data_IF_181138024470
#
_entry.id   IF_181138024470
#
_cell.length_a   1.000
_cell.length_b   1.000
_cell.length_c   1.000
_cell.angle_alpha   90.00
_cell.angle_beta   90.00
_cell.angle_gamma   90.00
#
_symmetry.space_group_name_H-M   'P 1'
#
loop_
_entity.id
_entity.type
_entity.pdbx_description
1 polymer ?
#
# COMPACT_ATOMS: atom_id res chain seq x y z
N UNK A 1 5.47 -20.05 17.27
CA UNK A 1 5.83 -21.04 16.91
C UNK A 1 6.48 -21.16 15.30
N UNK A 2 4.88 -21.12 14.47
CA UNK A 2 4.32 -21.17 13.29
C UNK A 2 4.93 -19.51 12.27
N UNK A 3 4.26 -18.72 13.12
CA UNK A 3 4.90 -17.17 13.17
C UNK A 3 6.38 -17.07 12.83
N UNK A 4 7.18 -17.18 13.63
CA UNK A 4 8.54 -17.16 13.40
C UNK A 4 9.48 -18.25 12.60
N UNK A 5 8.80 -19.14 12.25
CA UNK A 5 9.11 -20.62 11.39
C UNK A 5 8.74 -19.08 9.64
N UNK A 6 7.10 -19.20 9.83
CA UNK A 6 7.21 -18.26 8.24
C UNK A 6 8.40 -16.79 8.08
N UNK A 7 8.28 -16.17 8.94
CA UNK A 7 9.32 -15.48 9.03
C UNK A 7 10.86 -15.67 8.54
N UNK A 8 11.76 -16.57 9.68
CA UNK A 8 12.69 -17.49 9.15
C UNK A 8 12.94 -17.80 7.67
N UNK A 9 11.97 -18.59 7.49
CA UNK A 9 12.05 -19.43 6.26
C UNK A 9 11.20 -18.20 4.73
N UNK A 10 10.53 -17.53 5.27
CA UNK A 10 9.59 -16.73 3.80
C UNK A 10 8.31 -17.84 3.32
N UNK A 11 8.35 -19.27 4.48
CA UNK A 11 7.08 -19.97 3.94
C UNK A 11 5.57 -19.34 3.78
N UNK A 12 4.97 -19.88 2.65
CA UNK A 12 3.77 -18.70 2.42
C UNK A 12 2.73 -19.81 2.95
N UNK A 13 2.64 -21.30 2.85
CA UNK A 13 1.27 -22.08 3.31
C UNK A 13 2.69 -23.08 3.82
N UNK A 14 1.44 -24.21 4.84
CA UNK A 14 1.70 -25.19 5.55
C UNK A 14 2.43 -26.36 4.83
N UNK A 15 2.87 -26.58 3.95
CA UNK A 15 3.78 -27.63 3.46
C UNK A 15 4.84 -26.85 3.49
N UNK A 16 5.55 -26.05 3.04
CA UNK A 16 6.99 -24.80 3.40
C UNK A 16 6.90 -25.15 4.60
N UNK A 17 5.91 -24.84 5.90
CA UNK A 17 6.29 -24.71 7.34
C UNK A 17 7.14 -26.23 7.56
N UNK A 18 6.06 -27.21 7.18
CA UNK A 18 6.60 -28.72 7.09
C UNK A 18 8.09 -28.59 6.94
N UNK A 19 8.53 -28.66 5.15
CA UNK A 19 9.69 -28.51 4.50
C UNK A 19 10.32 -27.83 5.78
N UNK A 20 10.53 -26.84 6.05
CA UNK A 20 11.43 -25.92 6.88
C UNK A 20 11.71 -27.00 8.03
N UNK A 21 10.61 -27.67 8.98
CA UNK A 21 11.00 -28.14 10.39
C UNK A 21 11.27 -29.35 9.84
N UNK A 22 10.86 -30.12 8.95
CA UNK A 22 11.92 -31.44 8.58
C UNK A 22 13.19 -31.60 8.15
N UNK A 23 13.70 -30.31 7.55
CA UNK A 23 15.19 -29.95 7.54
C UNK A 23 15.79 -29.42 8.74
N UNK A 24 15.27 -28.95 9.82
CA UNK A 24 15.99 -28.97 11.05
C UNK A 24 15.28 -29.78 12.33
N UNK A 25 14.71 -30.94 12.04
CA UNK A 25 14.73 -31.74 12.71
C UNK A 25 15.41 -32.70 14.02
N UNK A 26 17.01 -32.41 13.62
CA UNK A 26 18.16 -32.64 13.96
C UNK A 26 18.91 -31.72 14.72
N UNK A 27 17.93 -30.24 14.34
CA UNK A 27 18.93 -29.42 15.43
C UNK A 27 19.10 -29.65 16.42
N UNK A 28 20.16 -29.33 17.33
CA UNK A 28 20.52 -29.26 18.68
C UNK A 28 19.13 -28.89 19.75
N UNK A 29 18.99 -27.58 19.26
CA UNK A 29 17.77 -26.61 19.47
C UNK A 29 17.16 -25.32 18.73
N UNK A 30 15.68 -24.79 19.43
CA UNK A 30 15.13 -23.82 18.20
C UNK A 30 15.95 -22.35 18.63
N UNK A 31 17.33 -22.28 19.51
CA UNK A 31 17.46 -20.89 19.45
C UNK A 31 18.11 -19.75 17.96
N UNK A 32 18.48 -20.38 17.47
CA UNK A 32 18.68 -19.35 16.00
C UNK A 32 16.94 -18.60 15.71
N UNK A 33 16.05 -20.20 15.66
CA UNK A 33 14.81 -19.56 15.34
C UNK A 33 13.79 -18.95 16.26
N UNK A 34 14.47 -18.68 18.08
CA UNK A 34 13.75 -17.38 18.71
C UNK A 34 14.32 -16.66 18.37
N UNK A 35 16.00 -16.61 18.30
CA UNK A 35 16.67 -15.37 18.21
C UNK A 35 16.39 -14.27 16.94
N UNK A 36 16.21 -14.76 16.04
CA UNK A 36 15.90 -14.82 14.78
C UNK A 36 14.42 -13.79 15.00
N UNK A 37 13.19 -14.38 15.45
CA UNK A 37 12.23 -13.88 16.10
C UNK A 37 12.31 -12.73 17.35
N UNK A 38 13.15 -12.76 17.94
CA UNK A 38 13.70 -11.68 19.01
C UNK A 38 13.88 -10.21 18.33
N UNK A 39 14.53 -10.46 17.19
CA UNK A 39 15.26 -9.81 16.57
C UNK A 39 14.26 -8.57 15.88
N UNK A 40 13.45 -9.52 15.19
CA UNK A 40 12.06 -8.96 14.37
C UNK A 40 11.22 -7.72 15.44
N UNK A 41 10.96 -8.90 16.71
CA UNK A 41 10.22 -8.30 17.41
C UNK A 41 10.79 -6.98 18.01
N UNK A 42 12.29 -6.86 18.46
CA UNK A 42 12.77 -5.68 19.16
C UNK A 42 12.81 -4.65 17.78
N UNK A 43 12.87 -4.74 16.66
CA UNK A 43 13.17 -4.27 15.43
C UNK A 43 11.79 -3.86 15.86
N UNK A 44 10.59 -3.77 15.26
CA UNK A 44 9.22 -3.74 15.03
C UNK A 44 9.04 -2.79 16.43
N UNK A 45 9.35 -3.24 17.79
CA UNK A 45 9.49 -1.93 19.02
C UNK A 45 9.85 -0.90 19.11
N UNK A 46 11.01 -0.90 18.25
CA UNK A 46 12.03 0.00 18.10
C UNK A 46 11.15 1.31 17.07
N UNK A 47 10.91 0.53 15.95
CA UNK A 47 10.43 1.47 14.90
C UNK A 47 8.83 1.83 15.53
N UNK A 48 8.09 1.02 16.02
CA UNK A 48 6.59 1.51 16.36
C UNK A 48 6.61 1.05 17.48
N UNK A 49 6.97 2.18 18.52
CA UNK A 49 6.15 2.37 19.95
C UNK A 49 5.08 1.91 20.45
N UNK A 50 4.44 2.61 19.25
CA UNK A 50 3.13 2.51 19.69
C UNK A 50 2.02 1.31 19.08
N UNK A 51 1.63 0.54 20.08
CA UNK A 51 0.93 -0.80 19.53
C UNK A 51 -0.27 -0.05 19.31
N UNK A 52 -0.97 -0.72 17.93
CA UNK A 52 -1.90 -1.02 17.41
C UNK A 52 -2.44 -1.94 16.86
N UNK A 53 -3.37 -2.34 17.04
CA UNK A 53 -3.79 -3.98 16.67
C UNK A 53 -4.52 -3.79 15.25
N UNK A 54 -4.21 -3.37 14.52
CA UNK A 54 -3.79 -3.56 12.64
C UNK A 54 -2.08 -4.34 12.64
N UNK A 55 -1.77 -4.13 13.85
CA UNK A 55 0.07 -4.80 13.69
C UNK A 55 -0.23 -6.49 13.87
N UNK A 56 -1.37 -6.42 14.46
CA UNK A 56 -1.13 -8.23 14.61
C UNK A 56 -0.88 -9.37 13.52
N UNK A 57 -1.34 -8.50 12.12
CA UNK A 57 -1.74 -9.73 11.17
C UNK A 57 -0.54 -9.16 9.72
N UNK A 58 0.43 -8.57 10.22
CA UNK A 58 1.73 -7.98 9.53
C UNK A 58 2.68 -8.88 9.65
N UNK A 59 3.58 -9.24 8.27
CA UNK A 59 4.69 -9.98 8.06
C UNK A 59 5.74 -9.50 8.00
N UNK A 60 6.10 -9.06 9.45
CA UNK A 60 7.26 -8.56 9.91
C UNK A 60 8.21 -9.19 9.90
N UNK A 61 8.55 -10.62 9.51
CA UNK A 61 9.28 -10.83 9.16
C UNK A 61 10.08 -10.61 7.77
N UNK A 62 9.19 -10.36 6.82
CA UNK A 62 9.54 -9.78 5.41
C UNK A 62 10.02 -8.70 5.71
N UNK A 63 8.98 -7.69 6.19
CA UNK A 63 9.72 -6.64 6.09
C UNK A 63 11.30 -6.29 6.91
N UNK A 64 11.66 -7.20 8.01
CA UNK A 64 12.59 -7.06 8.55
C UNK A 64 13.85 -7.44 7.28
N UNK A 65 13.58 -8.34 7.14
CA UNK A 65 14.46 -8.99 5.75
C UNK A 65 14.61 -7.96 4.64
N UNK A 66 13.45 -6.96 4.58
CA UNK A 66 13.73 -5.87 3.50
C UNK A 66 14.27 -4.42 3.75
N UNK A 67 14.22 -4.37 5.08
CA UNK A 67 14.82 -2.97 5.86
C UNK A 67 15.20 -2.90 6.63
N UNK A 68 15.30 -4.10 7.61
CA UNK A 68 16.26 -4.14 9.02
C UNK A 68 17.10 -3.75 9.24
N UNK A 69 18.17 -3.62 8.60
CA UNK A 69 19.40 -3.33 8.56
C UNK A 69 19.71 -1.52 8.19
N UNK A 70 18.20 -1.17 7.73
CA UNK A 70 18.02 0.30 7.08
C UNK A 70 18.04 1.21 8.45
N UNK A 71 18.99 2.07 8.15
CA UNK A 71 19.07 3.28 9.42
C UNK A 71 18.29 4.55 8.47
N UNK A 72 17.74 4.83 7.49
CA UNK A 72 16.98 5.42 7.28
C UNK A 72 15.57 5.89 7.88
N UNK A 73 15.05 5.34 8.39
CA UNK A 73 13.87 4.83 9.41
C UNK A 73 14.10 5.38 10.59
N UNK A 74 13.39 6.43 10.96
CA UNK A 74 13.32 6.63 12.43
C UNK A 74 11.81 6.36 13.13
N UNK A 75 12.06 6.04 14.66
CA UNK A 75 10.51 6.16 15.25
C UNK A 75 9.49 7.22 15.28
N UNK A 76 10.35 8.55 15.42
CA UNK A 76 9.34 9.41 15.27
C UNK A 76 8.66 9.82 14.30
N UNK A 77 9.31 9.81 12.82
CA UNK A 77 9.03 9.95 11.61
C UNK A 77 7.79 9.13 11.62
N UNK A 78 8.07 7.88 11.27
CA UNK A 78 7.49 6.61 11.44
C UNK A 78 6.13 6.57 12.09
N UNK A 79 5.88 7.13 13.26
CA UNK A 79 4.95 7.18 14.22
C UNK A 79 3.85 8.31 13.71
N UNK A 80 4.41 9.79 13.08
CA UNK A 80 3.86 10.62 12.70
C UNK A 80 3.25 10.45 11.49
N UNK A 81 3.92 9.42 10.52
CA UNK A 81 2.95 9.42 9.35
C UNK A 81 1.97 8.30 9.11
N UNK A 82 2.12 7.35 10.22
CA UNK A 82 1.73 5.92 10.69
C UNK A 82 0.05 6.61 11.71
N UNK A 83 -0.04 7.53 12.18
CA UNK A 83 -0.99 8.05 12.79
C UNK A 83 -1.61 9.29 11.96
N UNK A 84 -0.89 10.01 11.25
CA UNK A 84 -1.91 10.89 10.24
C UNK A 84 -2.47 9.63 9.05
N UNK A 85 -2.37 8.37 8.65
CA UNK A 85 -2.98 7.65 7.86
C UNK A 85 -3.78 6.73 8.51
N UNK A 86 -3.70 6.26 9.82
CA UNK A 86 -4.86 5.80 10.65
C UNK A 86 -6.06 6.67 10.66
N UNK A 87 -5.60 8.28 10.86
CA UNK A 87 -6.92 9.30 11.12
C UNK A 87 -7.39 9.40 9.71
N UNK A 88 -7.18 8.88 8.28
CA UNK A 88 -7.63 9.59 7.28
C UNK A 88 -8.59 8.33 6.77
N UNK A 89 -9.61 7.65 7.84
CA UNK A 89 -10.40 6.56 7.59
C UNK A 89 -11.31 7.01 5.96
N UNK A 90 -11.51 8.10 5.64
CA UNK A 90 -12.15 8.20 4.19
C UNK A 90 -11.38 7.63 2.93
N UNK A 91 -10.34 7.82 3.08
CA UNK A 91 -9.20 7.56 2.08
C UNK A 91 -8.50 6.20 1.75
N UNK A 92 -8.06 6.33 2.94
CA UNK A 92 -7.25 4.80 3.28
C UNK A 92 -8.25 3.60 3.50
N UNK A 93 -8.29 2.66 2.98
CA UNK A 93 -9.11 1.81 3.35
C UNK A 93 -8.75 0.38 3.39
N UNK A 94 -7.21 0.53 3.67
CA UNK A 94 -6.19 -0.91 4.39
C UNK A 94 -5.67 -0.24 5.49
N UNK A 95 -5.94 -0.43 6.29
CA UNK A 95 -5.21 0.29 7.69
C UNK A 95 -3.75 -0.48 7.95
N UNK A 96 -3.74 -1.96 6.98
CA UNK A 96 -2.99 -2.82 7.86
C UNK A 96 -1.51 -2.38 6.67
N UNK A 97 -2.26 -2.54 5.77
CA UNK A 97 -1.07 -1.39 4.55
C UNK A 97 -0.74 -0.70 4.83
N UNK A 98 -1.05 0.40 5.71
CA UNK A 98 0.44 1.29 6.48
C UNK A 98 1.36 1.27 6.76
N UNK A 99 1.56 -0.28 7.31
CA UNK A 99 2.71 -0.63 8.06
C UNK A 99 3.85 -1.06 6.71
N UNK A 100 3.60 -1.31 5.65
CA UNK A 100 4.21 -1.52 4.20
C UNK A 100 4.57 0.07 3.40
N UNK A 101 3.07 0.46 3.53
CA UNK A 101 3.61 2.15 2.57
C UNK A 101 4.80 2.61 3.43
N UNK A 102 4.34 2.83 4.90
CA UNK A 102 5.73 3.66 5.57
C UNK A 102 7.26 3.64 5.36
N UNK A 103 7.42 2.24 4.29
CA UNK A 103 8.70 1.82 3.64
C UNK A 103 8.81 2.17 2.54
N UNK A 104 8.24 1.49 1.75
CA UNK A 104 8.20 1.90 0.44
C UNK A 104 6.98 3.02 -0.33
N UNK A 105 6.49 3.67 0.36
CA UNK A 105 5.63 5.09 -0.62
C UNK A 105 4.59 4.40 -1.50
N UNK A 106 4.26 2.92 -1.68
CA UNK A 106 3.66 2.13 -2.28
C UNK A 106 2.04 2.19 -2.56
N UNK A 107 1.40 3.30 -2.64
CA UNK A 107 -0.28 3.39 -2.56
C UNK A 107 -1.28 2.28 -2.85
N UNK A 108 -0.32 1.13 -3.60
CA UNK A 108 -1.63 0.20 -3.58
C UNK A 108 -1.83 -1.00 -2.12
N UNK A 109 -0.87 -0.79 -1.03
CA UNK A 109 -0.76 -1.21 0.22
C UNK A 109 -1.92 -0.64 1.11
N UNK A 110 -2.64 0.26 0.72
CA UNK A 110 -3.20 1.26 1.13
C UNK A 110 -4.83 1.36 0.69
N UNK A 111 -4.57 0.60 -0.30
CA UNK A 111 -6.45 0.30 -1.09
C UNK A 111 -6.88 1.83 -1.33
N UNK A 112 -6.57 2.37 -1.13
CA UNK A 112 -7.24 4.37 -1.46
C UNK A 112 -8.65 3.89 -1.96
N UNK A 113 -9.42 5.14 -1.37
CA UNK A 113 -10.53 5.20 -2.16
C UNK A 113 -10.95 5.22 -3.74
N UNK A 114 -11.35 4.93 -4.05
CA UNK A 114 -11.86 5.03 -5.89
C UNK A 114 -13.07 5.39 -5.89
N UNK A 115 -13.41 6.49 -6.88
CA UNK A 115 -14.23 6.58 -7.76
C UNK A 115 -15.69 5.68 -8.31
N UNK A 116 -16.94 5.90 -7.33
CA UNK A 116 -17.89 4.73 -7.87
C UNK A 116 -18.17 5.09 -9.42
N UNK A 117 -18.76 3.66 -9.96
CA UNK A 117 -19.40 3.95 -11.39
C UNK A 117 -19.94 4.95 -11.48
N UNK A 118 -21.25 5.71 -10.21
CA UNK A 118 -21.97 6.90 -10.44
C UNK A 118 -21.26 7.84 -10.45
N UNK A 119 -20.16 8.25 -9.70
CA UNK A 119 -19.55 9.53 -9.76
C UNK A 119 -18.71 9.34 -11.08
N UNK A 120 -18.16 8.21 -11.82
CA UNK A 120 -17.57 8.05 -13.06
C UNK A 120 -18.34 9.17 -14.02
N UNK A 121 -20.05 8.30 -14.12
CA UNK A 121 -20.87 8.95 -14.68
C UNK A 121 -21.24 10.75 -14.81
N UNK A 122 -21.02 10.90 -13.13
CA UNK A 122 -21.25 12.49 -13.53
C UNK A 122 -20.06 13.16 -13.90
N UNK A 123 -19.08 12.66 -13.77
CA UNK A 123 -17.96 13.01 -14.16
C UNK A 123 -17.48 13.40 -15.84
N UNK A 124 -17.81 12.28 -16.33
CA UNK A 124 -18.26 11.93 -18.00
C UNK A 124 -19.02 13.09 -18.36
N UNK A 125 -20.33 13.05 -17.97
CA UNK A 125 -21.27 13.90 -18.83
C UNK A 125 -20.96 14.96 -18.42
N UNK A 126 -20.27 15.91 -17.11
CA UNK A 126 -19.93 17.01 -17.08
C UNK A 126 -19.00 17.42 -17.72
N UNK A 127 -18.27 16.43 -18.80
CA UNK A 127 -16.75 16.52 -19.50
C UNK A 127 -17.21 16.14 -21.05
N UNK A 128 -18.78 15.86 -20.96
CA UNK A 128 -19.11 15.42 -22.22
C UNK A 128 -18.64 14.08 -22.91
N UNK A 129 -17.62 13.87 -22.48
CA UNK A 129 -16.62 12.89 -22.61
C UNK A 129 -15.38 12.74 -23.00
N UNK A 130 -15.43 14.22 -23.18
CA UNK A 130 -13.76 15.08 -23.45
C UNK A 130 -12.56 14.58 -22.56
N UNK A 131 -11.76 14.05 -22.94
CA UNK A 131 -10.80 14.10 -21.82
C UNK A 131 -10.22 15.52 -21.68
N UNK A 132 -9.70 16.61 -20.70
CA UNK A 132 -9.35 17.42 -20.22
C UNK A 132 -7.29 17.40 -20.14
N UNK A 133 -6.54 16.28 -20.57
CA UNK A 133 -5.68 16.40 -21.01
C UNK A 133 -5.44 16.26 -22.22
N UNK A 134 -5.96 16.11 -23.08
CA UNK A 134 -6.16 16.11 -24.52
C UNK A 134 -5.95 17.48 -25.09
N UNK A 135 -6.37 18.36 -24.53
CA UNK A 135 -6.21 20.05 -24.66
C UNK A 135 -4.91 20.24 -25.78
N UNK A 136 -4.61 20.57 -26.89
CA UNK A 136 -3.70 20.75 -27.89
C UNK A 136 -3.32 19.68 -28.38
N UNK A 137 -3.70 18.54 -28.11
CA UNK A 137 -3.75 17.13 -29.09
C UNK A 137 -4.53 17.18 -30.44
N UNK A 138 -4.20 16.16 -31.21
CA UNK A 138 -4.74 15.65 -31.88
C UNK A 138 -6.28 15.39 -31.42
N UNK A 139 -6.53 14.81 -30.52
CA UNK A 139 -7.57 14.30 -29.50
C UNK A 139 -8.74 15.26 -29.13
N UNK A 140 -8.17 17.01 -29.12
CA UNK A 140 -8.61 17.45 -28.45
C UNK A 140 -9.77 17.76 -28.08
N UNK A 141 -10.37 17.34 -29.10
CA UNK A 141 -11.95 17.07 -28.98
C UNK A 141 -12.98 16.16 -29.62
N UNK A 142 -12.05 15.12 -29.39
CA UNK A 142 -12.40 13.64 -29.80
C UNK A 142 -13.16 13.47 -27.92
N UNK A 143 -14.24 13.22 -28.86
CA UNK A 143 -15.60 11.96 -27.69
C UNK A 143 -15.33 10.90 -27.55
N UNK A 144 -14.91 10.51 -26.22
CA UNK A 144 -14.40 9.20 -25.35
C UNK A 144 -15.95 8.28 -25.52
N UNK A 145 -15.36 6.94 -25.40
CA UNK A 145 -16.61 6.40 -24.87
C UNK A 145 -16.19 5.76 -23.47
N UNK A 146 -16.87 5.88 -22.33
CA UNK A 146 -17.12 6.11 -21.03
C UNK A 146 -16.12 5.10 -20.66
N UNK A 147 -16.18 3.67 -21.48
CA UNK A 147 -15.45 2.34 -21.24
C UNK A 147 -13.49 2.69 -21.51
N UNK A 148 -13.63 3.76 -22.16
CA UNK A 148 -12.25 4.12 -22.68
C UNK A 148 -11.65 5.42 -21.53
N UNK A 149 -12.37 5.76 -20.78
CA UNK A 149 -11.84 6.24 -19.51
C UNK A 149 -11.62 5.80 -18.42
N UNK A 150 -10.77 6.31 -17.43
CA UNK A 150 -10.78 5.77 -16.06
C UNK A 150 -10.68 7.18 -14.88
N UNK A 151 -11.75 7.52 -14.14
CA UNK A 151 -11.87 8.68 -13.11
C UNK A 151 -10.15 8.55 -12.22
N UNK A 152 -9.62 9.57 -12.13
CA UNK A 152 -8.72 10.18 -12.06
C UNK A 152 -9.03 11.15 -11.44
N UNK A 153 -8.26 11.38 -10.04
CA UNK A 153 -8.27 12.50 -8.80
C UNK A 153 -7.49 14.22 -9.81
N UNK A 154 -8.22 15.08 -9.77
CA UNK A 154 -7.61 16.22 -10.18
C UNK A 154 -6.41 16.88 -9.42
N UNK A 155 -6.58 16.78 -8.02
CA UNK A 155 -5.15 16.94 -7.27
C UNK A 155 -4.62 15.59 -6.70
N UNK A 156 -3.88 15.16 -6.98
CA UNK A 156 -3.59 13.68 -5.95
C UNK A 156 -4.08 13.25 -4.51
N UNK A 157 -4.08 11.95 -3.90
CA UNK A 157 -4.31 11.87 -3.01
C UNK A 157 -2.65 12.14 -1.92
N UNK A 158 -1.71 11.89 -2.32
CA UNK A 158 -0.25 12.19 -1.72
C UNK A 158 -0.35 13.72 -2.00
N UNK A 159 -1.39 14.83 -2.52
CA UNK A 159 -0.95 16.33 -2.43
C UNK A 159 -2.21 17.02 -1.73
N UNK A 160 -3.28 16.17 -1.28
CA UNK A 160 -4.05 16.51 0.29
C UNK A 160 -5.60 16.08 -0.81
N UNK A 161 -5.59 15.44 -2.16
CA UNK A 161 -6.94 15.41 -2.84
C UNK A 161 -7.88 14.19 -2.32
N UNK A 162 -8.98 14.61 -2.28
CA UNK A 162 -10.03 13.46 -1.74
C UNK A 162 -10.68 13.18 -2.80
N UNK A 163 -11.64 11.79 -2.44
CA UNK A 163 -12.58 11.14 -3.59
C UNK A 163 -14.00 11.65 -3.72
N UNK A 164 -14.11 13.10 -4.02
CA UNK A 164 -15.35 13.50 -4.03
C UNK A 164 -15.16 14.15 -5.53
N UNK A 165 -16.59 14.87 -5.91
CA UNK A 165 -16.96 14.57 -7.25
C UNK A 165 -16.46 15.84 -7.87
N UNK A 166 -15.57 17.16 -7.07
CA UNK A 166 -15.52 18.38 -7.44
C UNK A 166 -13.78 18.10 -8.06
N UNK A 167 -13.09 16.85 -7.10
CA UNK A 167 -11.99 16.66 -7.53
C UNK A 167 -11.52 16.12 -8.54
N UNK A 168 -12.91 15.19 -8.78
CA UNK A 168 -12.86 14.26 -10.36
C UNK A 168 -12.71 14.45 -11.28
N UNK A 169 -12.01 13.57 -12.12
CA UNK A 169 -12.05 13.86 -13.49
C UNK A 169 -11.95 12.82 -14.41
N UNK A 170 -12.05 12.53 -15.85
CA UNK A 170 -11.96 11.19 -16.30
C UNK A 170 -11.36 11.75 -17.38
N UNK A 171 -10.35 10.79 -17.63
CA UNK A 171 -8.70 11.02 -18.58
C UNK A 171 -9.42 9.51 -19.47
N UNK A 172 -8.86 9.54 -20.69
CA UNK A 172 -8.76 8.49 -21.56
C UNK A 172 -7.38 7.82 -21.58
N UNK A 173 -7.52 6.26 -20.95
CA UNK A 173 -6.42 5.27 -20.73
C UNK A 173 -5.11 6.31 -20.82
N UNK A 174 -4.80 6.41 -22.23
CA UNK A 174 -3.12 7.41 -21.70
C UNK A 174 -2.99 7.90 -20.93
N UNK A 175 -3.62 9.06 -20.74
CA UNK A 175 -3.14 10.04 -20.07
C UNK A 175 -3.50 9.79 -18.88
N UNK A 176 -4.70 8.59 -18.06
CA UNK A 176 -4.18 8.33 -16.98
C UNK A 176 -2.91 7.43 -16.66
N UNK A 177 -2.64 7.14 -17.38
CA UNK A 177 -1.37 5.86 -17.69
C UNK A 177 -0.06 7.17 -17.12
N UNK A 178 0.02 8.17 -17.96
CA UNK A 178 1.18 9.05 -18.34
C UNK A 178 0.80 10.04 -16.93
N UNK A 179 -0.25 10.14 -16.25
CA UNK A 179 -0.28 10.80 -15.17
C UNK A 179 0.30 10.18 -13.31
N UNK A 180 0.06 8.88 -13.68
CA UNK A 180 0.43 7.87 -12.40
C UNK A 180 1.85 7.42 -12.24
N UNK A 181 2.24 7.91 -13.96
CA UNK A 181 3.55 7.62 -13.59
C UNK A 181 4.97 8.88 -13.07
N UNK A 182 3.68 10.19 -12.60
CA UNK A 182 4.19 11.15 -12.34
C UNK A 182 4.14 11.20 -11.07
#
# INVERSE_FOLDING_TARGET
METAIKWISGAKNDGEIREYMANHVDDENAQPLFDYFSDVINWVKKLFPTYRKQMKSIDWGVLYKLYGSSSAFTAEELEIEVSKLMQDTDEVQDQKGIYWYVFDHDKHHLNLRQFSDHQKTIMYERQNGICPMCKGTANENKKWDISEMDGDHIISWSKGGKTVLENGQMLCRKHNHEKSDN
#
